data_IF_726021348220
#
_entry.id   IF_726021348220
#
_cell.length_a   1.000
_cell.length_b   1.000
_cell.length_c   1.000
_cell.angle_alpha   90.00
_cell.angle_beta   90.00
_cell.angle_gamma   90.00
#
_symmetry.space_group_name_H-M   'P 1'
#
loop_
_entity.id
_entity.type
_entity.pdbx_description
1 polymer ?
#
# COMPACT_ATOMS: atom_id res chain seq x y z
N UNK A 1 -33.81 -31.92 43.93
CA UNK A 1 -33.40 -30.35 43.91
C UNK A 1 -32.92 -30.00 42.68
N UNK A 2 -33.79 -29.54 42.17
CA UNK A 2 -32.80 -29.18 40.15
C UNK A 2 -32.18 -27.60 40.78
N UNK A 3 -31.11 -27.66 40.52
CA UNK A 3 -29.97 -26.97 41.03
C UNK A 3 -30.20 -25.80 39.81
N UNK A 4 -31.12 -24.39 40.15
CA UNK A 4 -31.43 -23.77 39.07
C UNK A 4 -29.41 -23.06 39.80
N UNK A 5 -29.40 -23.31 38.48
CA UNK A 5 -27.97 -22.36 38.29
C UNK A 5 -28.56 -20.98 38.32
N UNK A 6 -28.17 -20.30 39.33
CA UNK A 6 -28.50 -19.43 39.50
C UNK A 6 -28.38 -17.72 38.83
N UNK A 7 -28.83 -17.95 37.87
CA UNK A 7 -29.33 -17.19 36.78
C UNK A 7 -30.15 -17.25 35.90
N UNK A 8 -31.09 -16.81 36.31
CA UNK A 8 -31.44 -16.43 35.01
C UNK A 8 -30.61 -15.05 34.54
N UNK A 9 -29.31 -15.46 34.15
CA UNK A 9 -28.37 -14.75 33.61
C UNK A 9 -28.07 -15.60 31.98
N UNK A 10 -29.17 -15.06 31.29
CA UNK A 10 -29.35 -16.00 29.67
C UNK A 10 -27.94 -16.09 29.25
N UNK A 11 -28.17 -17.51 28.28
CA UNK A 11 -26.96 -17.77 27.89
C UNK A 11 -25.67 -16.93 26.86
N UNK A 12 -26.53 -15.72 27.64
CA UNK A 12 -25.81 -14.42 26.77
C UNK A 12 -24.28 -14.87 27.05
N UNK A 13 -23.41 -15.07 28.30
CA UNK A 13 -22.68 -14.91 28.22
C UNK A 13 -21.94 -16.43 27.93
N UNK A 14 -22.58 -17.45 27.33
CA UNK A 14 -22.04 -19.01 27.21
C UNK A 14 -21.97 -18.79 25.50
N UNK A 15 -22.99 -17.58 25.09
CA UNK A 15 -22.50 -17.68 23.54
C UNK A 15 -21.51 -16.52 23.32
N UNK A 16 -20.99 -15.70 24.21
CA UNK A 16 -19.76 -14.94 23.84
C UNK A 16 -18.61 -15.70 24.61
N UNK A 17 -19.00 -16.63 25.09
CA UNK A 17 -17.68 -17.65 25.78
C UNK A 17 -17.60 -18.35 24.22
N UNK A 18 -18.07 -19.34 24.08
CA UNK A 18 -18.45 -19.78 22.67
C UNK A 18 -18.03 -19.37 21.57
N UNK A 19 -18.31 -18.00 21.79
CA UNK A 19 -17.66 -17.25 20.47
C UNK A 19 -15.84 -17.02 20.66
N UNK A 20 -15.91 -16.75 21.91
CA UNK A 20 -14.55 -16.41 22.17
C UNK A 20 -13.34 -18.09 22.03
N UNK A 21 -14.30 -18.69 22.07
CA UNK A 21 -13.70 -20.20 21.96
C UNK A 21 -12.93 -20.29 20.57
N UNK A 22 -14.32 -20.26 19.79
CA UNK A 22 -13.95 -20.59 18.23
C UNK A 22 -12.76 -19.72 18.15
N UNK A 23 -13.04 -18.59 18.29
CA UNK A 23 -11.97 -17.58 18.06
C UNK A 23 -10.49 -18.08 18.43
N UNK A 24 -10.69 -18.40 19.64
CA UNK A 24 -8.76 -19.15 20.09
C UNK A 24 -8.43 -20.28 19.27
N UNK A 25 -9.45 -20.73 18.43
CA UNK A 25 -8.83 -22.14 17.64
C UNK A 25 -8.02 -21.90 16.50
N UNK A 26 -8.40 -20.61 15.90
CA UNK A 26 -7.71 -19.51 14.94
C UNK A 26 -6.39 -19.09 15.33
N UNK A 27 -5.08 -19.16 14.46
CA UNK A 27 -4.14 -18.09 14.53
C UNK A 27 -4.07 -16.72 14.66
N UNK A 28 -3.99 -16.16 15.55
CA UNK A 28 -4.24 -14.77 16.00
C UNK A 28 -4.01 -13.83 13.93
N UNK A 29 -3.16 -14.10 13.99
CA UNK A 29 -3.02 -13.52 11.98
C UNK A 29 -3.81 -13.72 11.02
N UNK A 30 -4.22 -15.52 11.19
CA UNK A 30 -5.70 -15.43 10.41
C UNK A 30 -7.33 -14.75 10.94
N UNK A 31 -7.21 -14.51 12.64
CA UNK A 31 -8.55 -13.76 12.92
C UNK A 31 -8.03 -12.60 12.37
N UNK A 32 -7.11 -11.92 12.40
CA UNK A 32 -6.53 -9.94 11.52
C UNK A 32 -7.05 -10.43 10.73
N UNK A 33 -6.51 -11.20 9.33
CA UNK A 33 -6.50 -11.64 8.05
C UNK A 33 -8.08 -11.19 7.62
N UNK A 34 -9.28 -12.16 8.66
CA UNK A 34 -10.83 -11.97 8.49
C UNK A 34 -11.44 -10.60 8.97
N UNK A 35 -10.73 -9.80 9.41
CA UNK A 35 -11.39 -8.94 10.40
C UNK A 35 -12.12 -8.99 11.67
N UNK A 36 -11.54 -10.02 12.12
CA UNK A 36 -12.21 -10.43 13.71
C UNK A 36 -12.29 -9.77 14.92
N UNK A 37 -10.40 -8.99 14.42
CA UNK A 37 -9.75 -8.27 15.54
C UNK A 37 -10.16 -6.82 15.21
N UNK A 38 -10.88 -6.43 16.39
CA UNK A 38 -11.20 -4.55 15.89
C UNK A 38 -10.07 -4.17 16.10
N UNK A 39 -9.70 -3.02 15.07
CA UNK A 39 -8.47 -1.98 15.33
C UNK A 39 -6.93 -2.60 15.13
N UNK A 40 -6.95 -4.09 14.20
CA UNK A 40 -6.01 -4.59 13.56
C UNK A 40 -6.22 -5.00 11.97
N UNK A 41 -5.65 -4.40 11.10
CA UNK A 41 -5.70 -5.06 10.14
C UNK A 41 -4.38 -5.82 9.50
N UNK A 42 -4.50 -6.34 8.20
CA UNK A 42 -3.21 -7.00 7.59
C UNK A 42 -3.08 -5.76 6.35
N UNK A 43 -1.55 -5.77 6.31
CA UNK A 43 -1.16 -5.20 5.35
C UNK A 43 -0.30 -6.25 4.34
N UNK A 44 -0.67 -6.49 3.46
CA UNK A 44 0.44 -7.29 2.64
C UNK A 44 1.13 -6.66 1.49
N UNK A 45 2.35 -6.47 1.93
CA UNK A 45 3.55 -5.47 1.12
C UNK A 45 4.01 -6.37 0.15
N UNK A 46 3.73 -6.36 -1.12
CA UNK A 46 4.37 -7.40 -2.07
C UNK A 46 5.65 -6.23 -2.87
N UNK A 47 6.61 -7.05 -2.84
CA UNK A 47 7.80 -5.83 -4.05
C UNK A 47 8.69 -6.91 -4.54
N UNK A 48 8.89 -6.67 -5.88
CA UNK A 48 9.76 -7.75 -6.28
C UNK A 48 11.32 -6.63 -6.53
N UNK A 49 12.42 -7.08 -7.05
CA UNK A 49 13.50 -6.85 -7.38
C UNK A 49 13.85 -7.97 -8.53
N UNK A 50 14.19 -7.44 -9.96
CA UNK A 50 14.90 -8.40 -11.13
C UNK A 50 16.35 -8.92 -10.71
N UNK A 51 16.94 -7.61 -10.11
CA UNK A 51 18.28 -7.76 -10.35
C UNK A 51 18.62 -8.14 -8.87
N UNK A 52 17.88 -8.90 -8.01
CA UNK A 52 18.20 -9.80 -6.80
C UNK A 52 19.24 -11.07 -7.96
N UNK A 53 19.92 -10.82 -7.49
CA UNK A 53 21.31 -12.22 -7.74
C UNK A 53 21.09 -13.16 -6.47
N UNK A 54 20.74 -14.56 -6.90
CA UNK A 54 21.24 -15.54 -6.32
C UNK A 54 22.48 -15.64 -5.86
N UNK A 55 23.42 -15.08 -5.55
CA UNK A 55 24.85 -15.48 -4.92
C UNK A 55 24.34 -16.01 -3.58
N UNK A 56 24.93 -17.52 -3.77
CA UNK A 56 24.61 -18.05 -2.51
C UNK A 56 25.81 -18.20 -1.67
N UNK A 57 26.70 -17.07 -1.76
CA UNK A 57 28.20 -17.40 -0.26
C UNK A 57 28.02 -16.26 0.38
N UNK A 58 27.65 -15.28 0.72
CA UNK A 58 27.37 -14.19 1.88
C UNK A 58 26.54 -12.95 1.52
N UNK A 59 25.05 -13.65 1.93
CA UNK A 59 24.03 -12.80 2.54
C UNK A 59 24.55 -11.47 3.53
N UNK A 60 25.85 -10.95 3.47
CA UNK A 60 25.95 -10.28 4.37
C UNK A 60 25.14 -8.67 4.45
N UNK A 61 24.53 -8.51 3.41
CA UNK A 61 23.40 -7.44 3.51
C UNK A 61 22.34 -7.50 2.67
N UNK A 62 21.04 -6.95 3.16
CA UNK A 62 20.14 -6.49 2.59
C UNK A 62 19.51 -6.53 1.88
N UNK A 63 19.67 -6.70 0.51
CA UNK A 63 18.95 -6.25 -0.55
C UNK A 63 17.72 -5.53 -0.49
N UNK A 64 17.92 -4.15 -1.12
CA UNK A 64 16.46 -3.42 -1.22
C UNK A 64 15.74 -3.89 -2.52
N UNK A 65 14.21 -4.52 -2.51
CA UNK A 65 13.90 -4.57 -3.56
C UNK A 65 12.70 -3.62 -4.18
N UNK A 66 13.42 -2.44 -3.76
CA UNK A 66 13.40 -1.00 -4.76
C UNK A 66 14.06 -1.24 -6.00
N UNK A 67 12.88 -1.47 -7.47
CA UNK A 67 13.84 -1.08 -8.46
C UNK A 67 14.59 -0.03 -8.73
N UNK A 68 14.28 1.50 -8.48
CA UNK A 68 15.01 2.40 -9.01
C UNK A 68 16.52 2.02 -8.61
N UNK A 69 17.39 2.25 -9.50
CA UNK A 69 18.92 2.52 -9.06
C UNK A 69 19.42 3.42 -8.00
N UNK A 70 18.89 4.57 -8.07
CA UNK A 70 19.24 5.23 -6.40
C UNK A 70 18.66 4.40 -5.23
N UNK A 71 18.78 4.52 -4.04
CA UNK A 71 18.80 4.30 -2.86
C UNK A 71 17.42 5.62 -2.67
N UNK A 72 16.03 4.56 -1.80
CA UNK A 72 14.80 5.42 -1.78
C UNK A 72 14.85 6.54 -0.60
N UNK A 73 14.75 7.45 -0.99
CA UNK A 73 14.99 8.83 0.71
C UNK A 73 13.25 9.01 0.75
N UNK A 74 13.45 8.65 1.53
CA UNK A 74 12.29 8.95 2.62
C UNK A 74 11.76 10.82 2.76
N UNK A 75 10.69 10.96 1.86
CA UNK A 75 10.35 12.45 2.09
C UNK A 75 10.31 12.75 3.90
N UNK A 76 10.52 13.97 4.36
CA UNK A 76 10.52 14.70 5.78
C UNK A 76 9.56 15.36 5.84
N UNK A 77 8.95 15.96 5.27
CA UNK A 77 7.99 17.23 5.00
C UNK A 77 7.00 16.65 3.66
N UNK A 78 5.42 16.89 4.10
CA UNK A 78 4.48 16.78 2.98
C UNK A 78 4.94 17.78 1.92
N UNK A 79 5.01 17.68 0.75
CA UNK A 79 4.50 18.54 -0.73
C UNK A 79 3.97 18.13 -2.19
N UNK A 80 3.70 19.05 -2.32
CA UNK A 80 3.48 18.63 -3.98
C UNK A 80 4.38 17.86 -4.73
N UNK A 81 4.22 16.78 -5.39
CA UNK A 81 4.97 15.79 -5.75
C UNK A 81 4.99 16.34 -7.77
N UNK A 82 5.84 15.75 -8.36
CA UNK A 82 5.95 15.47 -10.02
C UNK A 82 5.69 14.61 -10.46
N UNK A 83 4.32 14.08 -11.16
CA UNK A 83 4.22 12.83 -11.89
C UNK A 83 4.96 13.22 -13.72
N UNK A 84 5.43 11.87 -13.87
CA UNK A 84 5.58 12.24 -15.66
C UNK A 84 6.43 10.78 -15.58
N UNK A 85 6.52 10.56 -17.22
CA UNK A 85 6.46 9.07 -17.97
C UNK A 85 7.88 9.54 -18.88
N UNK A 86 8.53 8.22 -18.53
CA UNK A 86 9.79 8.18 -20.01
C UNK A 86 9.35 8.14 -20.90
N UNK A 87 7.64 8.17 -21.26
CA UNK A 87 7.48 7.87 -22.73
C UNK A 87 6.31 8.88 -22.86
N UNK A 88 6.50 9.82 -24.34
CA UNK A 88 5.52 10.95 -24.92
C UNK A 88 4.24 9.59 -25.30
N UNK A 89 4.03 8.87 -24.72
CA UNK A 89 2.59 8.01 -25.36
C UNK A 89 1.78 7.93 -24.53
N UNK A 90 2.28 8.06 -22.95
CA UNK A 90 2.02 8.01 -21.53
C UNK A 90 1.08 9.61 -21.46
N UNK A 91 -0.64 9.54 -21.90
CA UNK A 91 -1.21 10.43 -21.80
C UNK A 91 -2.42 9.89 -21.07
N UNK A 92 -2.27 9.47 -19.65
CA UNK A 92 -3.33 8.43 -19.24
C UNK A 92 -3.85 8.93 -17.73
N UNK A 93 -5.00 8.69 -17.21
CA UNK A 93 -5.08 9.05 -15.66
C UNK A 93 -4.85 7.69 -14.99
N UNK A 94 -3.61 8.25 -14.18
CA UNK A 94 -3.30 7.43 -12.46
C UNK A 94 -4.59 8.23 -11.56
N UNK A 95 -4.38 6.63 -10.41
CA UNK A 95 -4.52 7.21 -8.75
C UNK A 95 -3.24 7.43 -8.02
N UNK A 96 -3.62 8.00 -7.37
CA UNK A 96 -2.27 8.29 -6.23
C UNK A 96 -2.72 8.14 -5.02
N UNK A 97 -2.72 7.24 -4.33
CA UNK A 97 -2.51 6.96 -3.22
C UNK A 97 -1.34 7.31 -2.07
N UNK A 98 -2.02 7.92 -0.68
CA UNK A 98 -0.89 8.26 0.14
C UNK A 98 -1.45 8.74 1.24
N UNK A 99 -0.49 9.63 1.87
CA UNK A 99 -0.78 9.67 3.33
C UNK A 99 -0.21 11.67 3.23
N UNK A 100 -0.93 12.49 4.04
CA UNK A 100 -0.44 13.56 4.31
C UNK A 100 0.54 14.19 5.49
N UNK A 101 1.11 14.78 5.53
CA UNK A 101 2.01 15.47 6.88
C UNK A 101 1.12 15.18 7.94
N UNK A 102 0.07 14.59 8.36
CA UNK A 102 -0.40 14.04 9.92
C UNK A 102 -0.89 12.63 9.76
N UNK A 103 -0.40 12.11 8.46
CA UNK A 103 -0.34 10.41 8.51
C UNK A 103 -2.19 10.24 7.84
N UNK A 104 -2.55 11.39 7.90
CA UNK A 104 -3.82 10.91 7.56
C UNK A 104 -4.43 10.15 5.68
N UNK A 105 -5.23 9.03 5.28
CA UNK A 105 -4.96 8.90 4.03
C UNK A 105 -5.29 10.30 2.98
N UNK A 106 -5.01 10.21 2.18
CA UNK A 106 -5.45 11.23 0.94
C UNK A 106 -5.16 10.50 -0.23
N UNK A 107 -6.11 10.79 -1.24
CA UNK A 107 -6.05 10.33 -3.05
C UNK A 107 -6.45 11.69 -3.60
N UNK A 108 -5.81 11.20 -4.98
CA UNK A 108 -6.13 12.21 -6.34
C UNK A 108 -5.92 11.43 -7.52
N UNK A 109 -6.82 12.08 -8.34
CA UNK A 109 -6.28 11.49 -10.12
C UNK A 109 -5.63 12.19 -10.82
N UNK A 110 -4.36 12.05 -11.31
CA UNK A 110 -3.42 13.04 -12.07
C UNK A 110 -3.75 12.81 -13.45
N UNK A 111 -3.74 13.82 -14.40
CA UNK A 111 -3.56 13.45 -15.73
C UNK A 111 -2.35 13.69 -16.39
N UNK A 112 -1.44 12.17 -16.26
CA UNK A 112 -0.40 11.82 -16.59
C UNK A 112 -0.22 12.90 -18.06
N UNK A 113 1.19 13.62 -18.71
CA UNK A 113 0.96 14.09 -19.72
C UNK A 113 2.34 13.72 -20.31
N UNK A 114 2.81 12.54 -20.77
CA UNK A 114 3.89 11.95 -21.01
C UNK A 114 5.07 12.21 -20.44
N UNK A 115 6.21 12.80 -21.11
CA UNK A 115 7.16 13.19 -20.63
C UNK A 115 7.04 14.70 -20.16
N UNK A 116 5.99 15.74 -19.85
CA UNK A 116 5.90 16.69 -19.48
C UNK A 116 5.51 16.50 -18.19
N UNK A 117 6.33 16.90 -16.73
CA UNK A 117 5.88 16.60 -15.42
C UNK A 117 4.80 17.54 -15.36
N UNK A 118 3.69 16.64 -14.13
CA UNK A 118 2.72 17.25 -13.63
C UNK A 118 2.30 17.31 -12.07
N UNK A 119 2.02 18.61 -12.22
CA UNK A 119 2.22 18.75 -10.57
C UNK A 119 1.24 17.97 -9.96
N UNK A 120 0.81 17.47 -8.68
CA UNK A 120 0.06 16.87 -7.81
C UNK A 120 -0.95 18.43 -7.02
N UNK A 121 -1.96 18.29 -6.91
CA UNK A 121 -3.03 19.47 -6.55
C UNK A 121 -2.40 18.65 -4.52
N UNK A 122 -2.49 17.74 -4.22
CA UNK A 122 -2.54 17.34 -2.85
C UNK A 122 -0.63 17.02 -2.68
N UNK A 123 -0.31 17.61 -1.52
CA UNK A 123 0.91 17.63 -1.44
C UNK A 123 1.18 16.06 0.43
N UNK A 124 1.90 15.36 -0.24
CA UNK A 124 2.22 13.96 0.21
C UNK A 124 3.32 13.74 0.91
N UNK A 125 2.98 13.37 2.23
CA UNK A 125 4.14 12.57 3.08
C UNK A 125 4.83 11.51 2.27
N UNK A 126 4.11 10.80 1.99
CA UNK A 126 3.83 8.96 1.70
C UNK A 126 3.31 8.85 0.42
N UNK A 127 3.58 8.11 -0.35
CA UNK A 127 2.51 7.62 -1.40
C UNK A 127 2.43 5.80 -1.79
N UNK A 128 1.50 5.30 -1.27
CA UNK A 128 1.27 4.37 -1.01
C UNK A 128 1.12 3.27 -1.98
N UNK A 129 0.41 4.32 -3.03
CA UNK A 129 -0.12 3.02 -3.94
C UNK A 129 -0.40 4.25 -5.39
N UNK A 130 0.23 3.54 -6.59
CA UNK A 130 -0.07 3.85 -7.85
C UNK A 130 -0.91 3.20 -8.89
N UNK A 131 -2.35 3.59 -9.45
CA UNK A 131 -3.29 2.86 -10.11
C UNK A 131 -3.29 3.58 -11.60
N UNK A 132 -2.95 2.74 -12.78
CA UNK A 132 -3.61 3.74 -13.86
C UNK A 132 -5.22 3.23 -14.14
N UNK A 133 -5.59 4.17 -14.06
CA UNK A 133 -7.37 4.12 -14.06
C UNK A 133 -7.55 3.95 -15.63
N UNK A 134 -6.63 5.10 -16.55
CA UNK A 134 -7.47 4.76 -17.83
C UNK A 134 -5.69 3.96 -18.55
N UNK A 135 -5.42 3.56 -19.44
CA UNK A 135 -4.16 3.62 -20.20
C UNK A 135 -4.31 4.66 -21.44
N UNK A 136 -3.17 5.03 -21.95
CA UNK A 136 -3.23 5.65 -22.76
C UNK A 136 -3.75 5.09 -24.29
N UNK A 137 -4.12 5.63 -25.06
CA UNK A 137 -4.94 5.41 -26.48
C UNK A 137 -4.14 4.78 -27.25
N UNK A 138 -4.62 4.05 -27.36
CA UNK A 138 -4.25 2.72 -28.19
C UNK A 138 -3.70 1.68 -27.73
N UNK A 139 -3.37 1.70 -26.16
CA UNK A 139 -2.46 1.04 -25.54
C UNK A 139 -3.03 0.09 -23.73
N UNK A 140 -3.21 -1.02 -23.86
CA UNK A 140 -4.11 -1.57 -22.96
C UNK A 140 -2.67 -1.58 -21.67
N UNK A 141 -2.00 -0.53 -21.13
CA UNK A 141 -0.76 -0.22 -20.49
C UNK A 141 -0.35 0.86 -20.50
N UNK A 142 0.57 1.20 -19.70
CA UNK A 142 1.32 2.77 -20.03
C UNK A 142 2.86 1.84 -20.78
N UNK A 143 3.54 3.11 -22.03
CA UNK A 143 4.17 2.38 -22.46
C UNK A 143 5.88 2.75 -22.17
N UNK A 144 6.24 3.48 -21.28
CA UNK A 144 7.07 4.26 -20.49
C UNK A 144 7.07 3.89 -18.78
N UNK A 145 7.99 3.99 -17.79
CA UNK A 145 8.27 3.92 -16.68
C UNK A 145 7.57 5.47 -15.98
N UNK A 146 6.33 5.39 -15.53
CA UNK A 146 5.57 6.77 -14.75
C UNK A 146 6.19 6.96 -13.68
N UNK A 147 7.06 7.78 -13.21
CA UNK A 147 7.66 8.28 -11.56
C UNK A 147 7.00 9.19 -11.18
N UNK A 148 6.44 9.48 -9.45
CA UNK A 148 6.08 10.43 -8.98
C UNK A 148 7.64 11.10 -8.15
N UNK A 149 7.95 11.87 -8.28
CA UNK A 149 9.01 12.70 -7.43
C UNK A 149 8.99 13.82 -6.61
N UNK A 150 9.94 13.80 -5.60
CA UNK A 150 9.71 14.78 -4.77
C UNK A 150 11.12 15.34 -5.03
N UNK A 151 10.80 16.66 -5.92
CA UNK A 151 12.04 17.24 -6.60
C UNK A 151 12.83 16.42 -7.38
N UNK A 152 13.79 15.60 -7.21
CA UNK A 152 14.86 15.28 -7.98
C UNK A 152 14.59 13.35 -7.29
N UNK A 153 13.99 13.47 -6.06
CA UNK A 153 14.02 12.25 -5.52
C UNK A 153 12.89 11.16 -6.40
N UNK A 154 12.87 9.94 -6.57
CA UNK A 154 11.89 9.65 -7.30
C UNK A 154 11.56 8.78 -5.77
N UNK A 155 9.86 8.99 -5.26
CA UNK A 155 8.90 8.46 -4.22
C UNK A 155 8.50 7.24 -4.44
N UNK A 156 7.76 6.87 -5.77
CA UNK A 156 7.28 5.47 -6.33
C UNK A 156 7.37 5.75 -7.91
N UNK A 157 7.34 4.81 -8.25
CA UNK A 157 6.92 4.26 -10.18
C UNK A 157 6.27 2.67 -10.36
N UNK A 158 5.96 3.26 -11.28
CA UNK A 158 4.95 1.85 -11.89
C UNK A 158 5.40 1.74 -13.16
N UNK A 159 5.97 0.72 -13.99
CA UNK A 159 6.73 0.02 -14.90
C UNK A 159 5.63 -0.53 -16.22
#
# INVERSE_FOLDING_TARGET
MANQSPSGIPNTNNSVQSISRESRTEPFDLQVARGQIYGHSVLNVFGYNTNITSTTSSQSAPIAIWENAAAYVYPTTATTMTVVSSSTSDVCNMQINGLDANFNPISEVVKVNGTTGVTTANSYLRINTLTLLTPPSGYITNQGTITVKQSTNVVAQIN
#
